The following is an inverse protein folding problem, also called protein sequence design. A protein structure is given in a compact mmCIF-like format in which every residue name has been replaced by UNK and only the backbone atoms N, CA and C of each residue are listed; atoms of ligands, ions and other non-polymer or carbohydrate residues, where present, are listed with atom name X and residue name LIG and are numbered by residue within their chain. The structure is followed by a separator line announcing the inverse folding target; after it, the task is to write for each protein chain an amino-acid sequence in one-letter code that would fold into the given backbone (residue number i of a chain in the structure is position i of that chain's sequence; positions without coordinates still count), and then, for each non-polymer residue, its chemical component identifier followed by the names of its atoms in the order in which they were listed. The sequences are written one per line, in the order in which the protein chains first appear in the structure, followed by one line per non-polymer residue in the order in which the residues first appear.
data_IF_495318949698
#
_entry.id   IF_495318949698
#
_cell.length_a   1.000
_cell.length_b   1.000
_cell.length_c   1.000
_cell.angle_alpha   90.00
_cell.angle_beta   90.00
_cell.angle_gamma   90.00
#
_symmetry.space_group_name_H-M   'P 1'
#
loop_
_entity.id
_entity.type
_entity.pdbx_description
1 polymer ?
#
# COMPACT_ATOMS: atom_id res chain seq x y z
N UNK A 1 -0.95 5.71 -4.19
CA UNK A 1 -1.97 6.87 -3.82
C UNK A 1 -1.34 8.50 -4.19
N UNK A 2 -0.64 8.37 -5.42
CA UNK A 2 -0.07 9.97 -5.80
C UNK A 2 -0.55 10.07 -6.97
N UNK A 3 -0.65 9.75 -7.93
CA UNK A 3 -1.72 9.50 -9.26
C UNK A 3 -2.98 9.55 -9.07
N UNK A 4 -3.33 9.79 -10.05
CA UNK A 4 -5.04 9.96 -10.18
C UNK A 4 -5.61 8.60 -10.45
N UNK A 5 -5.33 7.84 -9.31
CA UNK A 5 -6.07 6.30 -9.30
C UNK A 5 -5.31 5.58 -10.36
N UNK A 6 -6.19 4.39 -10.68
CA UNK A 6 -5.66 3.61 -11.64
C UNK A 6 -5.85 4.09 -12.93
N UNK A 7 -6.85 5.02 -13.66
CA UNK A 7 -6.22 5.27 -14.28
C UNK A 7 -5.55 6.09 -15.20
N UNK A 8 -4.46 6.79 -14.61
CA UNK A 8 -3.66 7.63 -14.82
C UNK A 8 -1.96 6.56 -14.83
N UNK A 9 -2.31 5.47 -13.79
CA UNK A 9 -1.31 4.49 -13.62
C UNK A 9 -1.06 3.69 -14.64
N UNK A 10 -2.39 3.19 -15.16
CA UNK A 10 -2.12 2.79 -16.87
C UNK A 10 -1.68 3.32 -18.00
N UNK A 11 -2.03 4.49 -18.12
CA UNK A 11 -1.33 5.78 -19.03
C UNK A 11 0.63 5.64 -18.42
N UNK A 12 0.75 5.32 -17.60
CA UNK A 12 2.25 5.61 -17.30
C UNK A 12 2.75 4.01 -17.63
N UNK A 13 1.70 3.03 -17.26
CA UNK A 13 2.80 1.81 -17.73
C UNK A 13 2.78 1.40 -19.29
N UNK A 14 1.50 2.14 -19.87
CA UNK A 14 1.62 2.08 -21.41
C UNK A 14 2.53 3.28 -21.93
N UNK A 15 2.94 4.03 -21.59
CA UNK A 15 4.08 5.10 -21.76
C UNK A 15 5.31 4.14 -21.55
N UNK A 16 6.01 3.76 -20.41
CA UNK A 16 6.98 3.10 -20.32
C UNK A 16 7.07 2.18 -21.01
N UNK A 17 6.03 1.19 -21.59
CA UNK A 17 6.23 0.19 -22.44
C UNK A 17 6.56 0.39 -23.54
N UNK A 18 6.20 1.73 -24.16
CA UNK A 18 6.29 2.45 -25.01
C UNK A 18 7.80 3.06 -25.99
N UNK A 19 8.17 2.94 -24.29
CA UNK A 19 9.31 3.56 -24.30
C UNK A 19 11.06 2.59 -24.24
N UNK A 20 10.43 1.57 -23.21
CA UNK A 20 11.02 0.39 -23.00
C UNK A 20 11.84 0.80 -21.81
N UNK A 21 11.07 1.35 -21.03
CA UNK A 21 11.30 2.05 -19.48
C UNK A 21 11.27 0.71 -18.41
N UNK A 22 11.97 0.27 -17.69
CA UNK A 22 11.20 -0.52 -16.41
C UNK A 22 10.54 0.22 -15.02
N UNK A 23 9.71 -0.37 -15.05
CA UNK A 23 8.80 0.11 -13.89
C UNK A 23 9.10 -0.76 -12.74
N UNK A 24 9.60 -0.50 -11.45
CA UNK A 24 9.36 -0.75 -10.01
C UNK A 24 8.66 -0.18 -9.18
N UNK A 25 7.08 -0.31 -8.61
CA UNK A 25 6.32 0.65 -7.96
C UNK A 25 6.88 1.07 -6.86
N UNK A 26 6.66 1.87 -6.06
CA UNK A 26 6.59 3.04 -4.83
C UNK A 26 5.89 1.77 -4.16
N UNK A 27 6.10 1.24 -2.96
CA UNK A 27 5.34 0.24 -1.93
C UNK A 27 5.58 0.84 -0.47
N UNK A 28 5.98 2.53 0.05
CA UNK A 28 6.64 2.62 1.27
C UNK A 28 5.48 3.20 1.83
N UNK A 29 5.21 2.58 3.04
CA UNK A 29 3.55 3.44 3.72
C UNK A 29 2.77 2.73 4.07
N UNK A 30 1.66 3.08 4.62
CA UNK A 30 0.06 2.37 5.47
C UNK A 30 -0.19 2.26 3.83
N UNK A 31 -0.48 0.73 3.45
CA UNK A 31 -1.57 0.50 2.62
C UNK A 31 -1.08 0.06 0.94
N UNK A 32 0.35 0.78 1.27
CA UNK A 32 0.90 0.81 -0.39
C UNK A 32 1.37 -0.61 -1.03
N UNK A 33 1.72 -1.21 0.17
CA UNK A 33 2.17 -2.75 -0.77
C UNK A 33 0.20 -3.55 -1.10
N UNK A 34 -0.36 -3.30 0.08
CA UNK A 34 -1.70 -3.87 -1.14
C UNK A 34 -2.04 -3.26 -2.06
N UNK A 35 -2.00 -2.08 -2.47
CA UNK A 35 -2.60 -1.56 -3.82
C UNK A 35 -1.56 -1.98 -4.80
N UNK A 36 -0.36 -2.00 -4.72
CA UNK A 36 0.95 -1.63 -5.79
C UNK A 36 1.31 -3.35 -6.48
N UNK A 37 1.07 -4.41 -5.17
CA UNK A 37 0.32 -5.51 -5.94
C UNK A 37 -0.26 -5.73 -7.37
N UNK A 38 -1.12 -5.58 -6.88
CA UNK A 38 -2.06 -5.00 -8.06
C UNK A 38 -2.02 -4.63 -9.20
N UNK A 39 -1.29 -3.45 -9.37
CA UNK A 39 -0.64 -2.75 -10.72
C UNK A 39 0.90 -3.46 -11.12
N UNK A 40 1.41 -4.11 -10.49
CA UNK A 40 2.36 -5.04 -10.77
C UNK A 40 2.13 -6.27 -11.20
N UNK A 41 0.85 -6.79 -10.99
CA UNK A 41 -0.01 -7.92 -11.74
C UNK A 41 -0.46 -7.37 -12.88
N UNK A 42 -1.09 -6.50 -13.11
CA UNK A 42 -1.68 -5.80 -14.26
C UNK A 42 -0.73 -5.79 -15.32
N UNK A 43 1.06 -5.00 -15.02
CA UNK A 43 1.72 -4.65 -15.92
C UNK A 43 2.21 -6.25 -16.58
N UNK A 44 2.58 -7.08 -15.54
CA UNK A 44 2.90 -8.26 -15.63
C UNK A 44 2.22 -8.95 -16.77
N UNK A 45 0.89 -8.80 -17.02
CA UNK A 45 -0.05 -9.99 -17.14
C UNK A 45 -0.58 -9.12 -18.70
N UNK A 46 -0.79 -7.94 -18.58
CA UNK A 46 -1.08 -7.40 -19.63
C UNK A 46 -0.87 -6.13 -20.22
N UNK A 47 0.55 -6.04 -20.04
CA UNK A 47 0.97 -4.73 -20.55
C UNK A 47 3.23 -4.87 -20.35
N UNK A 48 3.49 -5.09 -19.96
CA UNK A 48 4.98 -5.64 -20.06
C UNK A 48 5.45 -6.96 -20.69
N UNK A 49 4.65 -8.18 -19.79
CA UNK A 49 4.79 -8.94 -20.01
C UNK A 49 5.94 -10.05 -19.34
N UNK A 50 6.62 -8.66 -18.10
CA UNK A 50 8.49 -9.06 -18.13
C UNK A 50 7.92 -9.24 -16.38
N UNK A 51 8.80 -9.91 -15.76
CA UNK A 51 8.57 -9.81 -14.18
C UNK A 51 9.69 -8.78 -13.39
N UNK A 52 9.48 -8.26 -12.76
CA UNK A 52 10.09 -6.72 -12.35
C UNK A 52 9.97 -7.09 -10.93
N UNK A 53 11.01 -5.97 -10.18
CA UNK A 53 10.55 -5.34 -8.76
C UNK A 53 9.85 -4.98 -8.06
N UNK A 54 9.10 -5.36 -7.19
CA UNK A 54 7.96 -4.38 -6.26
C UNK A 54 8.99 -4.25 -4.76
N UNK A 55 8.81 -2.98 -4.38
CA UNK A 55 9.12 -2.52 -3.03
C UNK A 55 8.35 -3.14 -1.94
N UNK A 56 8.81 -3.62 -1.23
CA UNK A 56 8.30 -4.14 0.24
C UNK A 56 8.14 -3.22 1.70
N UNK A 57 7.76 -3.30 2.76
CA UNK A 57 7.94 -2.66 3.76
C UNK A 57 6.94 -3.31 4.39
N UNK A 58 7.25 -4.26 5.65
CA UNK A 58 6.68 -5.16 6.92
C UNK A 58 6.13 -4.61 7.67
N UNK A 59 4.90 -3.35 7.22
CA UNK A 59 4.67 -2.58 8.59
C UNK A 59 3.30 -2.55 8.30
N UNK A 60 2.42 -2.15 9.57
CA UNK A 60 1.08 -1.99 9.65
C UNK A 60 -0.21 -2.93 8.52
N UNK A 61 0.78 -4.01 7.76
CA UNK A 61 -0.48 -4.96 7.70
C UNK A 61 -1.28 -5.34 8.28
N UNK A 62 -1.48 -5.34 9.30
CA UNK A 62 -2.40 -6.35 10.66
C UNK A 62 -3.39 -4.82 10.62
N UNK A 63 -3.79 -4.01 9.85
CA UNK A 63 -4.75 -3.34 9.71
C UNK A 63 -5.62 -3.11 8.54
N UNK A 64 -5.42 -4.00 7.44
CA UNK A 64 -6.07 -4.73 6.09
C UNK A 64 -6.56 -5.77 6.50
N UNK A 65 -8.27 -6.17 5.90
CA UNK A 65 -8.51 -7.50 5.82
C UNK A 65 -8.00 -8.36 4.90
N UNK A 66 -7.38 -7.57 4.02
CA UNK A 66 -6.87 -8.64 2.48
C UNK A 66 -5.31 -7.96 2.90
N UNK A 67 -4.31 -8.30 3.99
CA UNK A 67 -2.91 -8.09 3.72
C UNK A 67 -2.05 -8.88 2.61
N UNK A 68 -1.10 -7.94 1.63
CA UNK A 68 -0.04 -8.29 0.76
C UNK A 68 0.75 -9.64 1.61
N UNK A 69 1.16 -10.37 0.98
CA UNK A 69 1.68 -11.78 1.51
C UNK A 69 2.94 -12.15 0.60
N UNK A 70 4.21 -12.44 1.26
CA UNK A 70 5.34 -12.33 0.64
C UNK A 70 5.77 -13.95 1.55
N UNK A 71 6.34 -14.51 0.16
CA UNK A 71 6.62 -16.18 0.43
C UNK A 71 7.76 -16.45 -0.47
N UNK A 72 8.86 -16.71 0.00
CA UNK A 72 9.93 -17.07 -0.23
C UNK A 72 10.58 -15.89 -1.28
N UNK A 73 10.78 -14.54 -0.74
CA UNK A 73 10.66 -13.35 -1.12
C UNK A 73 9.78 -12.97 -2.38
N UNK A 74 8.91 -13.18 -2.76
CA UNK A 74 7.64 -13.32 -3.91
C UNK A 74 6.37 -12.44 -3.68
N UNK A 75 5.55 -11.53 -3.94
CA UNK A 75 3.99 -11.77 -3.61
C UNK A 75 3.47 -12.41 -4.14
N UNK A 76 2.66 -13.00 -3.58
CA UNK A 76 1.46 -14.06 -3.83
C UNK A 76 0.64 -13.24 -4.29
N UNK A 77 0.01 -13.44 -5.52
CA UNK A 77 -1.49 -12.86 -5.80
C UNK A 77 -2.49 -12.50 -5.33
N UNK A 78 -2.81 -12.06 -5.13
CA UNK A 78 -4.14 -12.19 -4.23
C UNK A 78 -5.31 -12.52 -4.97
N UNK A 79 -6.32 -12.96 -4.04
CA UNK A 79 -7.30 -13.94 -4.47
C UNK A 79 -8.75 -13.62 -4.41
N UNK A 80 -8.89 -12.55 -3.33
CA UNK A 80 -9.92 -12.17 -2.78
C UNK A 80 -10.14 -10.81 -3.77
N UNK A 81 -11.85 -10.31 -3.90
CA UNK A 81 -12.03 -9.30 -4.80
C UNK A 81 -11.92 -7.74 -4.42
N UNK A 82 -11.72 -7.44 -4.69
CA UNK A 82 -11.38 -5.46 -4.84
C UNK A 82 -10.12 -5.32 -4.85
N UNK A 83 -9.62 -4.16 -4.01
CA UNK A 83 -8.30 -3.74 -4.06
C UNK A 83 -7.17 -4.19 -2.98
N UNK A 84 -8.30 -4.94 -2.06
CA UNK A 84 -6.77 -5.22 -1.19
C UNK A 84 -6.64 -4.13 0.44
N UNK A 85 -7.69 -2.49 0.05
CA UNK A 85 -7.08 -1.70 1.13
C UNK A 85 -8.63 -1.52 1.86
N UNK A 86 -9.26 -2.26 1.69
CA UNK A 86 -10.21 -2.65 3.24
C UNK A 86 -9.94 -2.87 4.46
N UNK A 87 -9.69 -1.60 5.32
CA UNK A 87 -9.32 -1.67 6.58
C UNK A 87 -10.14 -2.01 7.31
N UNK A 88 -9.75 -2.88 8.66
CA UNK A 88 -10.56 -3.44 9.47
C UNK A 88 -10.94 -2.13 10.35
N UNK A 89 -12.60 -2.38 10.75
CA UNK A 89 -13.20 -0.90 11.68
C UNK A 89 -12.73 -0.93 12.72
N UNK A 90 -12.15 -1.84 13.44
CA UNK A 90 -11.11 -1.40 15.22
C UNK A 90 -9.48 -1.00 14.92
N UNK A 91 -9.08 -0.74 13.49
CA UNK A 91 -7.90 -0.48 13.13
C UNK A 91 -8.48 1.39 12.96
N UNK A 92 -9.42 1.59 12.26
CA UNK A 92 -9.93 2.63 11.92
C UNK A 92 -10.74 3.54 13.72
N UNK A 93 -11.30 2.97 14.18
CA UNK A 93 -11.89 3.32 15.38
C UNK A 93 -10.44 4.06 16.07
N UNK A 94 -9.27 2.51 16.50
CA UNK A 94 -8.56 3.05 17.31
C UNK A 94 -7.35 3.82 17.22
N UNK A 95 -7.26 3.99 15.49
CA UNK A 95 -5.99 5.11 15.39
C UNK A 95 -6.85 6.38 14.46
N UNK A 96 -8.06 6.59 14.58
CA UNK A 96 -8.63 7.85 13.98
C UNK A 96 -7.62 8.62 14.88
N UNK A 97 -7.30 9.96 14.15
CA UNK A 97 -6.95 11.23 14.62
C UNK A 97 -7.26 12.45 14.82
N UNK A 98 -8.48 13.01 15.83
CA UNK A 98 -7.57 13.30 17.13
C UNK A 98 -8.33 12.22 17.89
N UNK A 99 -9.16 11.67 17.67
CA UNK A 99 -10.03 10.16 18.23
C UNK A 99 -10.08 10.60 19.53
N UNK A 100 -11.47 9.56 19.56
CA UNK A 100 -11.94 9.26 20.92
C UNK A 100 -11.51 8.61 22.46
N UNK A 101 -12.01 8.78 23.37
CA UNK A 101 -12.34 7.79 24.46
C UNK A 101 -11.42 6.73 24.42
N UNK A 102 -10.56 5.74 24.54
CA UNK A 102 -9.99 4.78 24.05
C UNK A 102 -9.17 4.68 22.87
N UNK A 103 -8.98 5.85 21.90
CA UNK A 103 -8.10 6.30 21.22
C UNK A 103 -6.72 5.87 21.30
N UNK A 104 -5.68 5.27 20.04
CA UNK A 104 -4.20 5.20 20.56
C UNK A 104 -3.73 6.59 20.93
N UNK A 105 -4.60 8.19 20.24
CA UNK A 105 -4.18 9.10 20.33
C UNK A 105 -3.99 9.66 21.55
N UNK A 106 -5.06 9.34 22.19
CA UNK A 106 -4.67 9.93 24.18
C UNK A 106 -3.66 8.72 25.00
N UNK A 107 -3.21 8.06 24.72
CA UNK A 107 -2.44 7.61 25.11
C UNK A 107 -1.25 7.80 25.50
N UNK A 108 -0.47 7.03 26.55
CA UNK A 108 0.62 7.67 26.89
C UNK A 108 1.86 7.87 25.84
N UNK A 109 1.75 6.15 24.61
CA UNK A 109 2.71 6.25 23.53
C UNK A 109 2.38 7.47 22.31
N UNK A 110 1.24 8.42 22.50
CA UNK A 110 1.28 9.38 21.36
C UNK A 110 1.83 10.40 22.14
N UNK A 111 1.79 10.68 23.74
CA UNK A 111 2.69 11.80 23.94
C UNK A 111 3.64 12.42 23.10
N UNK A 112 4.75 11.75 23.03
CA UNK A 112 6.20 12.21 22.31
C UNK A 112 5.56 12.49 20.80
N UNK A 113 4.90 12.03 19.94
CA UNK A 113 4.72 12.99 18.64
C UNK A 113 3.86 13.71 18.81
N UNK A 114 2.53 14.22 19.83
CA UNK A 114 2.04 15.27 20.34
C UNK A 114 2.55 16.21 21.06
N UNK A 115 3.00 16.09 21.85
CA UNK A 115 4.20 17.45 22.53
C UNK A 115 5.44 17.22 22.37
N UNK A 116 6.12 16.59 21.48
CA UNK A 116 7.35 17.05 21.52
C UNK A 116 8.09 17.81 20.49
N UNK A 117 9.30 18.34 20.69
CA UNK A 117 9.55 19.39 20.12
C UNK A 117 9.79 18.91 18.13
N UNK A 118 8.27 19.79 17.77
CA UNK A 118 8.25 19.86 16.10
C UNK A 118 10.02 20.78 15.50
N UNK A 119 10.27 19.50 14.89
CA UNK A 119 11.81 19.62 14.28
C UNK A 119 11.25 20.63 12.82
#
# INVERSE_FOLDING_TARGET
CRMGGVNEVLAVLLMAKKYGVPIVPHSGGVGLPEYTQHLSTIDYVVVSGKQSVLEYVDHLHEHFLHPSVIKDGFYQTPTEPGYSVEMKPESMDRYEYPGGEGSWWRSDEAKPILEGIKI
#
